data_IF_330146477511
#
_entry.id   IF_330146477511
#
_cell.length_a   1.000
_cell.length_b   1.000
_cell.length_c   1.000
_cell.angle_alpha   90.00
_cell.angle_beta   90.00
_cell.angle_gamma   90.00
#
_symmetry.space_group_name_H-M   'P 1'
#
loop_
_entity.id
_entity.type
_entity.pdbx_description
1 polymer ?
#
# COMPACT_ATOMS: atom_id res chain seq x y z
N UNK A 1 15.56 16.98 14.48
CA UNK A 1 15.52 17.83 15.94
C UNK A 1 14.12 19.26 15.56
N UNK A 2 13.57 19.16 16.40
CA UNK A 2 12.34 19.52 16.41
C UNK A 2 12.25 21.40 16.55
N UNK A 3 11.29 21.72 15.31
CA UNK A 3 11.34 23.27 15.65
C UNK A 3 10.85 23.69 16.45
N UNK A 4 10.58 23.53 17.75
CA UNK A 4 9.50 23.82 19.23
C UNK A 4 10.10 25.20 19.63
N UNK A 5 11.45 26.05 18.72
CA UNK A 5 12.02 27.31 19.09
C UNK A 5 11.33 28.39 18.83
N UNK A 6 10.75 27.81 17.52
CA UNK A 6 9.95 28.86 16.30
C UNK A 6 8.55 29.81 17.57
N UNK A 7 7.65 28.46 17.79
CA UNK A 7 6.36 29.52 18.47
C UNK A 7 6.80 29.94 19.94
N UNK A 8 7.86 29.62 20.71
CA UNK A 8 8.52 30.11 21.50
C UNK A 8 9.09 31.75 21.10
N UNK A 9 9.86 31.84 20.23
CA UNK A 9 10.32 33.13 19.82
C UNK A 9 9.11 33.92 19.36
N UNK A 10 7.87 33.48 18.95
CA UNK A 10 7.50 34.47 18.13
C UNK A 10 6.59 34.82 19.56
N UNK A 11 5.89 33.77 20.41
CA UNK A 11 5.19 34.12 21.88
C UNK A 11 6.31 35.25 22.69
N UNK A 12 7.35 34.81 22.19
CA UNK A 12 8.55 35.47 22.80
C UNK A 12 8.37 37.02 22.25
N UNK A 13 8.58 37.26 21.26
CA UNK A 13 8.55 38.48 20.34
C UNK A 13 6.88 39.47 20.97
N UNK A 14 5.91 38.48 20.91
CA UNK A 14 4.73 39.00 21.06
C UNK A 14 4.51 39.78 22.35
N UNK A 15 4.91 39.31 23.18
CA UNK A 15 5.07 39.84 25.08
C UNK A 15 6.42 40.83 25.26
N UNK A 16 7.47 40.92 24.48
CA UNK A 16 8.38 41.69 24.41
C UNK A 16 7.68 42.85 23.85
N UNK A 17 7.08 42.69 22.36
CA UNK A 17 6.62 43.77 21.60
C UNK A 17 5.43 44.40 22.37
N UNK A 18 4.38 43.92 23.61
CA UNK A 18 3.81 44.15 24.14
C UNK A 18 4.35 44.71 24.94
N UNK A 19 4.76 44.57 26.01
CA UNK A 19 6.16 45.34 27.61
C UNK A 19 6.40 46.73 26.71
N UNK A 20 7.29 46.64 25.41
CA UNK A 20 7.79 47.80 25.06
C UNK A 20 6.85 48.61 24.32
N UNK A 21 5.85 48.55 23.89
CA UNK A 21 4.70 49.61 23.44
C UNK A 21 4.53 50.44 25.02
N UNK A 22 4.28 49.23 25.95
CA UNK A 22 3.09 50.16 27.21
C UNK A 22 4.51 51.27 27.75
N UNK A 23 5.84 50.30 27.54
CA UNK A 23 6.82 51.54 28.42
C UNK A 23 7.71 52.23 27.75
N UNK A 24 7.85 52.07 26.44
CA UNK A 24 8.70 53.43 26.00
C UNK A 24 7.67 54.22 25.51
N UNK A 25 6.50 53.83 24.67
CA UNK A 25 5.43 54.69 24.49
C UNK A 25 4.28 55.68 24.96
N UNK A 26 4.93 55.66 26.38
CA UNK A 26 4.36 56.42 27.61
C UNK A 26 2.57 56.29 27.32
N UNK A 27 1.69 56.42 28.49
CA UNK A 27 0.64 56.38 28.18
C UNK A 27 -0.51 58.01 27.50
N UNK A 28 0.90 58.90 27.38
CA UNK A 28 0.32 60.54 26.86
C UNK A 28 0.61 60.40 25.17
N UNK A 29 0.79 59.51 24.70
CA UNK A 29 0.71 58.68 23.30
C UNK A 29 -0.16 58.79 22.58
N UNK A 30 -1.47 57.54 23.08
CA UNK A 30 -2.17 57.22 22.61
C UNK A 30 -3.71 58.15 23.32
N UNK A 31 -4.05 58.82 22.65
CA UNK A 31 -4.80 59.68 22.47
C UNK A 31 -6.63 59.43 22.76
N UNK A 32 -6.65 57.49 22.50
CA UNK A 32 -7.83 57.03 22.43
C UNK A 32 -7.86 55.63 23.30
N UNK A 33 -8.43 55.20 24.39
CA UNK A 33 -8.75 54.53 25.40
C UNK A 33 -8.80 53.17 23.89
N UNK A 34 -9.60 53.38 23.00
CA UNK A 34 -10.25 52.58 21.47
C UNK A 34 -8.65 51.84 20.58
N UNK A 35 -7.66 52.32 20.59
CA UNK A 35 -6.60 52.30 19.87
C UNK A 35 -5.67 52.09 20.86
N UNK A 36 -5.42 51.99 21.96
CA UNK A 36 -5.11 51.12 22.87
C UNK A 36 -5.31 49.59 23.00
N UNK A 37 -6.61 49.46 23.22
CA UNK A 37 -7.42 48.31 23.21
C UNK A 37 -7.19 47.38 21.85
N UNK A 38 -7.47 48.45 20.49
CA UNK A 38 -7.33 47.62 19.68
C UNK A 38 -5.72 46.91 19.31
N UNK A 39 -4.89 47.96 19.64
CA UNK A 39 -3.36 47.22 19.71
C UNK A 39 -3.17 46.08 20.15
N UNK A 40 -3.77 45.76 21.70
CA UNK A 40 -3.40 45.20 22.64
C UNK A 40 -4.08 43.43 21.98
N UNK A 41 -5.27 43.76 20.97
CA UNK A 41 -6.17 42.54 20.61
C UNK A 41 -5.02 42.33 19.34
N UNK A 42 -4.64 43.08 18.84
CA UNK A 42 -3.82 42.90 17.32
C UNK A 42 -3.04 42.03 18.14
N UNK A 43 -2.12 42.63 18.87
CA UNK A 43 -0.59 41.77 19.81
C UNK A 43 -1.07 40.85 20.35
N UNK A 44 -2.51 39.95 21.03
CA UNK A 44 -2.85 38.85 21.19
C UNK A 44 -3.15 37.75 19.89
N UNK A 45 -3.95 38.39 18.85
CA UNK A 45 -3.67 37.41 17.92
C UNK A 45 -2.60 37.07 17.38
N UNK A 46 -1.60 37.95 17.15
CA UNK A 46 -0.34 38.08 16.31
C UNK A 46 0.35 36.65 17.49
N UNK A 47 0.31 36.93 18.61
CA UNK A 47 0.97 36.06 19.49
C UNK A 47 0.02 34.40 19.57
N UNK A 48 -0.91 34.46 19.56
CA UNK A 48 -1.77 33.43 19.87
C UNK A 48 -2.19 32.52 18.08
N UNK A 49 -2.10 33.03 17.00
CA UNK A 49 -2.34 32.81 16.00
C UNK A 49 -1.40 31.83 15.25
N UNK A 50 0.16 32.00 15.15
CA UNK A 50 1.47 30.97 14.99
C UNK A 50 1.40 30.06 15.81
N UNK A 51 1.11 29.95 16.88
CA UNK A 51 1.17 28.80 18.27
C UNK A 51 0.66 28.20 17.86
N UNK A 52 -1.13 28.47 17.25
CA UNK A 52 -2.22 27.22 17.08
C UNK A 52 -2.32 27.15 15.81
N UNK A 53 -1.59 27.75 14.86
CA UNK A 53 -1.46 27.09 13.00
C UNK A 53 -0.18 26.30 13.68
N UNK A 54 0.83 26.65 14.02
CA UNK A 54 1.96 25.04 14.45
C UNK A 54 1.88 23.94 14.95
N UNK A 55 0.78 24.51 16.11
CA UNK A 55 0.21 23.28 16.77
C UNK A 55 -0.72 22.22 15.90
N UNK A 56 -1.38 22.90 15.31
CA UNK A 56 -2.26 21.65 14.23
C UNK A 56 -1.49 21.48 13.18
N UNK A 57 -0.26 22.25 12.22
CA UNK A 57 0.79 21.30 11.43
C UNK A 57 1.39 20.27 12.12
N UNK A 58 1.91 20.43 13.27
CA UNK A 58 2.35 19.34 14.13
C UNK A 58 1.73 18.44 14.33
N UNK A 59 0.38 18.39 14.62
CA UNK A 59 -0.57 17.36 14.92
C UNK A 59 -0.81 16.58 13.52
N UNK A 60 -0.92 17.31 12.53
CA UNK A 60 -1.22 16.85 11.37
C UNK A 60 -0.29 16.20 10.63
N UNK A 61 1.44 16.28 10.88
CA UNK A 61 2.22 15.75 10.50
C UNK A 61 2.56 14.27 11.90
N UNK A 62 2.08 14.61 12.87
CA UNK A 62 2.35 13.36 13.74
C UNK A 62 1.19 12.64 13.56
N UNK A 63 0.33 12.75 12.69
CA UNK A 63 -1.48 11.80 12.92
C UNK A 63 -0.31 11.19 10.75
N UNK A 64 -0.15 11.79 9.65
CA UNK A 64 0.22 11.33 8.65
C UNK A 64 2.07 10.33 9.60
N UNK A 65 2.67 10.82 9.75
CA UNK A 65 4.13 10.01 10.21
C UNK A 65 3.65 7.97 10.75
N UNK A 66 2.19 8.42 11.99
CA UNK A 66 1.93 7.63 12.50
C UNK A 66 1.04 6.78 11.81
N UNK A 67 -0.16 6.86 10.54
CA UNK A 67 -0.29 6.42 9.40
C UNK A 67 0.71 5.52 8.72
N UNK A 68 1.89 6.28 7.92
CA UNK A 68 2.71 5.54 7.62
C UNK A 68 3.48 4.85 7.99
N UNK A 69 3.93 4.58 9.53
CA UNK A 69 4.15 3.69 10.61
C UNK A 69 3.53 2.27 10.32
N UNK A 70 2.44 2.71 10.60
CA UNK A 70 1.12 1.48 10.92
C UNK A 70 1.75 0.56 9.52
N UNK A 71 1.09 1.66 8.41
CA UNK A 71 1.06 0.43 7.08
C UNK A 71 2.33 0.30 6.49
N UNK A 72 3.72 0.74 7.20
CA UNK A 72 4.98 -0.15 6.89
C UNK A 72 4.78 -1.52 7.95
N UNK A 73 4.50 -1.26 9.13
CA UNK A 73 4.11 -2.36 9.99
C UNK A 73 3.45 -3.41 9.06
N UNK A 74 2.24 -3.08 8.61
CA UNK A 74 1.28 -4.50 8.30
C UNK A 74 2.28 -4.68 6.86
N UNK A 75 2.99 -4.15 5.92
CA UNK A 75 3.32 -4.65 4.71
C UNK A 75 4.49 -5.71 5.41
N UNK A 76 5.33 -5.20 6.50
CA UNK A 76 6.47 -5.91 7.04
C UNK A 76 5.40 -7.93 7.63
N UNK A 77 4.73 -7.41 8.04
CA UNK A 77 3.58 -8.74 8.94
C UNK A 77 3.28 -9.75 7.36
N UNK A 78 2.88 -8.65 6.55
CA UNK A 78 2.29 -9.35 5.04
C UNK A 78 3.77 -10.04 4.43
N UNK A 79 5.01 -9.84 4.40
CA UNK A 79 5.82 -10.50 3.69
C UNK A 79 6.30 -11.22 4.95
N UNK A 80 6.22 -11.43 6.27
CA UNK A 80 6.37 -12.44 6.77
C UNK A 80 5.27 -13.62 6.56
N UNK A 81 4.29 -13.46 6.32
CA UNK A 81 2.92 -13.96 6.26
C UNK A 81 3.33 -14.79 4.90
N UNK A 82 4.12 -14.07 3.46
CA UNK A 82 4.00 -14.67 2.12
C UNK A 82 5.23 -15.91 2.37
N UNK A 83 6.25 -15.19 3.18
CA UNK A 83 7.23 -16.52 3.30
C UNK A 83 6.62 -17.36 4.39
N UNK A 84 5.71 -17.36 4.85
CA UNK A 84 4.98 -18.34 6.07
C UNK A 84 4.35 -19.56 5.32
N UNK A 85 3.24 -18.80 3.82
CA UNK A 85 2.33 -19.30 3.11
C UNK A 85 3.51 -20.14 1.69
N UNK A 86 4.41 -19.43 1.68
CA UNK A 86 5.09 -20.71 0.77
C UNK A 86 5.86 -21.73 1.20
N UNK A 87 6.39 -21.54 2.53
CA UNK A 87 6.79 -22.70 3.44
C UNK A 87 6.14 -24.26 3.90
N UNK A 88 4.33 -23.41 3.69
CA UNK A 88 3.49 -24.00 3.87
C UNK A 88 2.43 -24.89 2.48
N UNK A 89 2.22 -23.63 1.32
CA UNK A 89 1.53 -23.97 0.62
C UNK A 89 2.79 -25.05 -0.83
N UNK A 90 4.03 -24.83 -0.59
CA UNK A 90 5.13 -25.67 -1.25
C UNK A 90 6.01 -26.53 -0.65
N UNK A 91 5.53 -27.30 0.30
CA UNK A 91 6.26 -27.94 1.45
C UNK A 91 6.92 -28.95 0.19
N UNK A 92 8.32 -29.36 0.30
CA UNK A 92 9.27 -29.81 0.17
C UNK A 92 9.53 -29.15 -1.15
N UNK A 93 9.69 -27.66 -1.52
CA UNK A 93 10.56 -27.22 -2.70
C UNK A 93 10.91 -26.10 -1.77
N UNK A 94 12.29 -25.62 -2.57
CA UNK A 94 13.09 -24.66 -2.06
C UNK A 94 12.49 -23.16 -1.57
N UNK A 95 12.27 -22.79 -0.84
CA UNK A 95 11.34 -21.49 -0.79
C UNK A 95 12.23 -19.82 -1.62
N UNK A 96 12.73 -20.06 -1.63
CA UNK A 96 14.20 -19.11 -2.53
C UNK A 96 13.76 -19.18 -3.83
N UNK A 97 13.62 -20.26 -3.86
CA UNK A 97 13.14 -20.37 -5.30
C UNK A 97 11.52 -19.80 -5.78
N UNK A 98 11.23 -19.90 -4.95
CA UNK A 98 9.57 -19.59 -4.83
C UNK A 98 9.13 -17.48 -4.55
N UNK A 99 8.58 -16.92 -5.44
CA UNK A 99 8.52 -15.38 -5.33
C UNK A 99 6.79 -15.69 -4.72
N UNK A 100 6.57 -14.83 -3.98
CA UNK A 100 5.23 -14.36 -3.95
C UNK A 100 5.00 -12.94 -3.79
N UNK A 101 3.75 -12.35 -3.99
CA UNK A 101 3.33 -10.97 -4.11
C UNK A 101 1.62 -11.01 -3.99
N UNK A 102 1.62 -9.45 -3.48
CA UNK A 102 -0.15 -9.41 -3.67
C UNK A 102 0.29 -7.73 -4.66
N UNK A 103 -0.98 -7.88 -5.37
CA UNK A 103 -1.08 -6.82 -6.22
C UNK A 103 -2.45 -6.53 -5.97
N UNK A 104 -2.72 -4.86 -6.02
CA UNK A 104 -4.01 -4.28 -5.43
C UNK A 104 -4.45 -3.59 -6.91
N UNK A 105 -5.27 -3.72 -7.11
CA UNK A 105 -6.03 -2.72 -8.45
C UNK A 105 -5.80 -0.93 -7.49
N UNK A 106 -4.77 -0.44 -8.81
CA UNK A 106 -4.30 1.08 -8.60
C UNK A 106 -4.95 1.62 -10.03
N UNK A 107 -5.75 2.51 -10.54
CA UNK A 107 -5.77 3.20 -11.86
C UNK A 107 -6.41 2.12 -12.79
N UNK A 108 -6.93 1.04 -12.65
CA UNK A 108 -7.61 0.83 -13.71
C UNK A 108 -6.43 -1.17 -14.02
N UNK A 109 -5.10 -0.54 -13.44
CA UNK A 109 -4.09 -1.80 -12.93
C UNK A 109 -3.52 -2.18 -11.98
N UNK A 110 -3.45 -3.50 -11.96
CA UNK A 110 -2.82 -4.28 -10.97
C UNK A 110 -1.40 -3.73 -10.85
N UNK A 111 -0.65 -3.02 -9.71
CA UNK A 111 0.27 -2.86 -8.91
C UNK A 111 0.72 -3.91 -7.76
N UNK A 112 2.10 -4.25 -7.77
CA UNK A 112 2.37 -4.73 -6.44
C UNK A 112 2.42 -3.97 -5.32
N UNK A 113 1.81 -4.48 -4.52
CA UNK A 113 2.23 -3.56 -2.95
C UNK A 113 3.33 -4.05 -2.33
N UNK A 114 3.12 -5.34 -1.88
CA UNK A 114 4.32 -5.92 -1.41
C UNK A 114 4.68 -7.57 -2.02
N UNK A 115 6.15 -7.68 -1.82
CA UNK A 115 5.73 -9.14 -2.32
C UNK A 115 7.76 -9.47 -1.29
N UNK A 116 8.04 -10.74 -1.80
CA UNK A 116 9.25 -11.62 -1.10
C UNK A 116 9.97 -12.37 -2.43
N UNK A 117 11.09 -12.48 -2.23
CA UNK A 117 12.28 -12.67 -3.18
C UNK A 117 11.84 -12.03 -5.04
N UNK A 118 11.67 -10.88 -4.84
CA UNK A 118 11.32 -10.05 -6.08
C UNK A 118 12.17 -8.38 -6.03
N UNK A 119 12.70 -8.29 -4.68
CA UNK A 119 13.11 -6.77 -4.18
C UNK A 119 13.96 -6.26 -5.53
N UNK A 120 14.70 -7.35 -6.22
CA UNK A 120 15.89 -6.79 -7.11
C UNK A 120 16.02 -7.11 -8.49
N UNK A 121 14.47 -7.50 -8.87
CA UNK A 121 14.13 -7.97 -10.22
C UNK A 121 13.29 -6.88 -11.02
N UNK A 122 13.93 -6.43 -12.26
CA UNK A 122 13.12 -5.78 -13.07
C UNK A 122 11.89 -5.85 -13.22
N UNK A 123 11.10 -6.75 -12.77
CA UNK A 123 9.34 -7.32 -12.82
C UNK A 123 8.53 -6.91 -11.87
N UNK A 124 9.62 -6.36 -10.35
CA UNK A 124 8.86 -6.23 -9.47
C UNK A 124 7.79 -4.51 -10.16
N UNK A 125 8.17 -3.69 -10.55
CA UNK A 125 7.46 -2.47 -11.38
C UNK A 125 6.18 -3.03 -12.51
N UNK A 126 6.50 -4.66 -12.97
CA UNK A 126 5.29 -4.50 -13.46
C UNK A 126 3.60 -3.96 -13.24
N UNK A 127 3.00 -4.03 -14.59
CA UNK A 127 2.07 -3.18 -14.10
C UNK A 127 0.79 -4.57 -15.36
N UNK A 128 -0.49 -4.59 -14.57
CA UNK A 128 -1.65 -5.40 -15.29
C UNK A 128 -2.84 -4.80 -15.55
N UNK A 129 -3.10 -4.90 -16.81
CA UNK A 129 -3.88 -4.39 -16.54
C UNK A 129 -5.41 -5.27 -16.63
N UNK A 130 -7.06 -5.37 -16.78
CA UNK A 130 -7.76 -6.69 -16.48
C UNK A 130 -7.69 -7.27 -17.52
N UNK A 131 -7.93 -8.61 -17.30
CA UNK A 131 -7.62 -9.68 -17.97
C UNK A 131 -6.53 -9.47 -18.61
N UNK A 132 -5.21 -9.13 -17.91
CA UNK A 132 -3.88 -8.96 -18.82
C UNK A 132 -2.93 -9.86 -17.65
N UNK A 133 -2.43 -11.05 -18.49
CA UNK A 133 -1.47 -11.87 -17.30
C UNK A 133 -1.88 -12.61 -16.27
N UNK A 134 -1.23 -13.54 -15.99
CA UNK A 134 -2.38 -14.64 -14.86
C UNK A 134 -2.65 -13.86 -13.94
N UNK A 135 -2.18 -12.76 -12.99
CA UNK A 135 -3.21 -11.84 -12.26
C UNK A 135 -4.27 -11.34 -12.80
N UNK A 136 -4.14 -10.29 -13.86
CA UNK A 136 -5.09 -10.18 -14.36
C UNK A 136 -6.54 -10.86 -14.84
N UNK A 137 -6.08 -11.88 -15.54
CA UNK A 137 -6.66 -12.97 -15.56
C UNK A 137 -7.48 -13.86 -14.31
N UNK A 138 -6.39 -13.52 -13.34
CA UNK A 138 -7.72 -13.79 -12.03
C UNK A 138 -8.66 -12.56 -11.58
N UNK A 139 -8.25 -11.50 -11.67
CA UNK A 139 -9.18 -10.58 -11.11
C UNK A 139 -10.43 -10.69 -12.35
N UNK A 140 -9.87 -10.56 -13.79
CA UNK A 140 -11.28 -10.81 -14.39
C UNK A 140 -12.37 -11.81 -14.02
N UNK A 141 -11.70 -12.91 -13.77
CA UNK A 141 -12.25 -14.06 -13.40
C UNK A 141 -13.16 -13.78 -11.79
N UNK A 142 -12.23 -13.01 -10.97
CA UNK A 142 -13.06 -12.60 -10.12
C UNK A 142 -14.76 -12.00 -10.35
N UNK A 143 -14.10 -10.97 -10.94
CA UNK A 143 -15.75 -10.03 -11.46
C UNK A 143 -16.35 -10.96 -12.51
N UNK A 144 -15.94 -11.80 -13.28
CA UNK A 144 -16.94 -12.03 -14.34
C UNK A 144 -17.17 -13.52 -14.11
N UNK A 145 -16.75 -14.62 -13.78
CA UNK A 145 -17.18 -15.89 -12.97
C UNK A 145 -18.35 -15.65 -12.04
N UNK A 146 -19.22 -16.69 -12.11
CA UNK A 146 -20.18 -17.69 -11.03
C UNK A 146 -19.55 -17.60 -9.49
N UNK A 147 -20.54 -17.21 -8.71
CA UNK A 147 -19.82 -16.98 -7.20
C UNK A 147 -18.92 -18.34 -7.00
N UNK A 148 -19.20 -19.73 -7.41
CA UNK A 148 -18.51 -20.99 -7.65
C UNK A 148 -17.15 -20.57 -7.82
N UNK A 149 -16.51 -20.29 -9.02
CA UNK A 149 -15.81 -20.32 -9.67
C UNK A 149 -14.44 -18.92 -9.34
N UNK A 150 -15.16 -18.13 -8.70
CA UNK A 150 -14.50 -16.64 -8.58
C UNK A 150 -13.39 -17.07 -7.61
N UNK A 151 -13.28 -17.95 -6.89
CA UNK A 151 -12.02 -18.40 -6.10
C UNK A 151 -11.17 -19.52 -6.83
N UNK A 152 -11.35 -19.81 -7.71
CA UNK A 152 -10.42 -20.71 -8.45
C UNK A 152 -8.82 -20.04 -9.18
N UNK A 153 -8.31 -21.08 -8.68
CA UNK A 153 -6.94 -19.79 -8.97
C UNK A 153 -6.65 -19.88 -10.53
N UNK A 154 -5.71 -18.90 -11.22
CA UNK A 154 -5.49 -19.10 -12.55
C UNK A 154 -3.99 -19.30 -12.53
N UNK A 155 -3.67 -20.74 -13.38
CA UNK A 155 -2.29 -21.16 -13.46
C UNK A 155 -1.95 -20.72 -14.93
N UNK A 156 -0.77 -20.32 -14.71
CA UNK A 156 0.16 -20.34 -16.28
C UNK A 156 1.68 -20.74 -16.16
N UNK A 157 1.43 -21.94 -16.25
CA UNK A 157 2.65 -22.82 -16.88
C UNK A 157 3.29 -22.41 -17.84
N UNK A 158 4.12 -21.41 -17.83
CA UNK A 158 4.76 -20.59 -18.56
C UNK A 158 5.72 -20.93 -19.40
N UNK A 159 6.66 -21.76 -19.02
CA UNK A 159 7.70 -22.38 -19.91
C UNK A 159 6.86 -23.62 -21.25
N UNK A 160 5.64 -24.10 -21.06
CA UNK A 160 4.40 -24.62 -21.86
C UNK A 160 3.92 -23.44 -22.57
N UNK A 161 4.05 -22.68 -22.68
CA UNK A 161 3.61 -21.23 -23.11
C UNK A 161 4.23 -20.85 -24.72
N UNK A 162 3.90 -20.65 -25.59
CA UNK A 162 4.73 -19.86 -26.70
C UNK A 162 4.66 -18.08 -26.81
N UNK A 163 5.82 -17.48 -27.16
CA UNK A 163 5.50 -16.28 -26.92
C UNK A 163 3.87 -15.63 -28.04
N UNK A 164 3.78 -16.25 -29.21
CA UNK A 164 2.33 -15.81 -29.41
C UNK A 164 1.34 -16.32 -28.82
N UNK A 165 1.03 -17.43 -27.79
CA UNK A 165 0.33 -17.63 -26.75
C UNK A 165 0.13 -16.61 -25.83
N UNK A 166 1.04 -15.98 -25.38
CA UNK A 166 1.46 -15.56 -24.18
C UNK A 166 0.66 -13.65 -24.57
N UNK A 167 0.59 -13.26 -25.66
CA UNK A 167 0.30 -12.30 -26.44
C UNK A 167 -1.22 -12.56 -27.20
N UNK A 168 -1.98 -13.60 -27.30
CA UNK A 168 -2.56 -13.97 -28.08
C UNK A 168 -3.97 -14.73 -26.90
N UNK A 169 -3.59 -15.15 -25.77
CA UNK A 169 -4.36 -15.54 -24.95
C UNK A 169 -3.95 -14.77 -23.09
N UNK A 170 -3.15 -14.19 -23.33
CA UNK A 170 -2.91 -13.88 -21.98
C UNK A 170 -2.55 -12.13 -22.06
N UNK A 171 -2.53 -11.69 -23.40
CA UNK A 171 -2.75 -10.32 -23.62
C UNK A 171 -1.64 -9.44 -23.08
N UNK A 172 -0.50 -10.33 -22.63
CA UNK A 172 0.75 -9.74 -22.77
C UNK A 172 1.42 -9.03 -23.62
N UNK A 173 2.29 -7.51 -23.21
CA UNK A 173 2.82 -6.44 -24.21
C UNK A 173 3.86 -7.33 -23.95
N UNK A 174 4.77 -7.33 -25.44
CA UNK A 174 6.67 -8.15 -25.86
C UNK A 174 7.37 -6.97 -24.75
N UNK A 175 6.88 -6.34 -24.11
CA UNK A 175 7.73 -5.31 -22.90
C UNK A 175 7.20 -6.63 -21.50
N UNK A 176 6.43 -7.13 -21.26
CA UNK A 176 6.07 -7.79 -20.05
C UNK A 176 6.44 -8.99 -19.99
N UNK A 177 6.25 -9.35 -21.62
CA UNK A 177 7.26 -11.13 -22.11
C UNK A 177 8.39 -10.72 -21.59
N UNK A 178 9.21 -9.93 -22.30
CA UNK A 178 10.36 -9.16 -21.69
C UNK A 178 10.87 -9.51 -20.58
N UNK A 179 10.45 -8.67 -19.64
CA UNK A 179 11.05 -8.74 -18.38
C UNK A 179 10.24 -9.52 -17.44
N UNK A 180 9.37 -10.75 -17.63
CA UNK A 180 8.81 -11.95 -17.12
C UNK A 180 9.39 -12.97 -17.63
N UNK A 181 10.41 -13.29 -18.54
CA UNK A 181 11.16 -14.25 -19.63
C UNK A 181 11.71 -15.39 -18.42
N UNK A 182 12.05 -14.80 -17.39
CA UNK A 182 12.63 -15.55 -16.56
C UNK A 182 11.73 -16.27 -15.39
N UNK A 183 10.43 -16.09 -15.52
CA UNK A 183 9.39 -16.45 -14.72
C UNK A 183 8.89 -17.97 -15.52
N UNK A 184 8.98 -19.38 -14.84
CA UNK A 184 8.81 -20.53 -15.32
C UNK A 184 7.51 -20.96 -15.24
N UNK A 185 6.36 -20.24 -13.88
CA UNK A 185 4.98 -20.95 -13.66
C UNK A 185 4.52 -19.80 -12.72
N UNK A 186 3.21 -19.22 -13.06
CA UNK A 186 2.69 -18.23 -12.12
C UNK A 186 1.25 -19.00 -11.46
N UNK A 187 1.26 -18.96 -10.22
CA UNK A 187 0.00 -19.19 -10.62
C UNK A 187 -0.89 -17.82 -9.42
N UNK A 188 -1.53 -17.32 -9.77
CA UNK A 188 -2.49 -16.29 -9.10
C UNK A 188 -4.12 -16.76 -8.46
N UNK A 189 -4.21 -16.30 -7.60
CA UNK A 189 -5.44 -16.38 -6.74
C UNK A 189 -6.25 -14.63 -6.61
N UNK A 190 -7.56 -14.56 -6.90
CA UNK A 190 -8.29 -13.22 -6.19
C UNK A 190 -8.61 -13.23 -4.91
N UNK A 191 -8.08 -11.79 -4.14
CA UNK A 191 -8.52 -11.44 -2.73
C UNK A 191 -9.93 -10.72 -2.50
N UNK A 192 -10.59 -11.23 -1.67
CA UNK A 192 -11.94 -10.59 -1.39
C UNK A 192 -11.71 -10.51 -0.19
N UNK A 193 -12.71 -9.26 -0.33
CA UNK A 193 -13.72 -8.88 1.47
C UNK A 193 -14.58 -10.04 0.76
N UNK A 194 -14.78 -10.61 2.12
CA UNK A 194 -16.33 -11.13 2.56
C UNK A 194 -17.27 -10.13 3.17
N UNK A 195 -18.29 -9.34 2.81
CA UNK A 195 -19.04 -8.56 3.93
C UNK A 195 -20.57 -9.16 3.22
N UNK A 196 -20.65 -9.65 4.72
CA UNK A 196 -22.39 -10.08 4.14
C UNK A 196 -22.44 -11.09 3.21
N UNK A 197 -23.03 -10.76 2.34
CA UNK A 197 -24.01 -11.42 1.39
C UNK A 197 -22.71 -11.03 -0.05
N UNK A 198 -21.95 -9.89 0.17
CA UNK A 198 -21.59 -8.97 -1.31
C UNK A 198 -19.80 -9.41 -0.69
N UNK A 199 -19.36 -10.11 -2.02
CA UNK A 199 -17.67 -10.21 -2.23
C UNK A 199 -17.63 -9.13 -2.76
N UNK A 200 -16.40 -8.45 -2.57
CA UNK A 200 -15.66 -7.13 -3.40
C UNK A 200 -14.28 -7.49 -3.18
N UNK A 201 -13.56 -7.15 -4.69
CA UNK A 201 -12.45 -8.45 -4.99
C UNK A 201 -11.46 -6.81 -4.21
N UNK A 202 -10.36 -7.08 -3.88
CA UNK A 202 -9.26 -6.21 -3.12
C UNK A 202 -8.11 -6.28 -3.95
N UNK A 203 -7.90 -7.71 -4.81
CA UNK A 203 -6.39 -7.75 -5.17
C UNK A 203 -6.25 -9.13 -5.87
N UNK A 204 -5.11 -9.30 -5.76
CA UNK A 204 -4.57 -10.73 -6.41
C UNK A 204 -2.97 -10.65 -5.33
N UNK A 205 -3.46 -12.35 -4.68
CA UNK A 205 -2.26 -12.68 -4.42
C UNK A 205 -1.38 -13.96 -5.54
N UNK A 206 -0.37 -13.67 -5.70
CA UNK A 206 0.55 -13.96 -6.55
C UNK A 206 1.35 -15.18 -6.25
N UNK A 207 2.14 -16.55 -6.58
CA UNK A 207 2.97 -16.82 -6.46
C UNK A 207 3.78 -17.67 -8.05
N UNK A 208 5.00 -17.42 -7.72
CA UNK A 208 5.79 -17.79 -8.81
C UNK A 208 7.16 -18.59 -8.95
N UNK A 209 7.53 -19.04 -9.85
CA UNK A 209 8.95 -19.80 -9.78
C UNK A 209 9.89 -19.31 -10.87
N UNK A 210 10.61 -18.96 -10.50
CA UNK A 210 12.35 -18.61 -11.26
C UNK A 210 13.01 -18.92 -11.56
N UNK A 211 13.98 -20.03 -10.70
CA UNK A 211 15.01 -20.78 -10.63
C UNK A 211 14.64 -22.28 -11.61
N UNK A 212 13.75 -22.49 -10.81
CA UNK A 212 13.55 -24.37 -10.96
C UNK A 212 12.03 -24.66 -11.34
N UNK A 213 11.40 -25.45 -12.59
CA UNK A 213 9.93 -25.97 -12.51
C UNK A 213 10.25 -26.20 -10.40
N UNK A 214 8.92 -26.51 -10.52
CA UNK A 214 8.55 -27.47 -9.39
C UNK A 214 9.10 -28.94 -9.72
N UNK A 215 9.29 -29.35 -8.79
CA UNK A 215 9.16 -31.17 -8.61
C UNK A 215 8.26 -31.81 -8.91
N UNK A 216 7.29 -31.26 -8.60
CA UNK A 216 6.19 -31.85 -9.37
C UNK A 216 4.81 -30.67 -9.66
N UNK A 217 4.77 -30.05 -11.06
CA UNK A 217 3.67 -29.44 -11.89
C UNK A 217 2.42 -29.65 -11.69
N UNK A 218 2.67 -30.47 -11.55
CA UNK A 218 0.78 -31.29 -11.24
C UNK A 218 0.27 -31.13 -9.82
N UNK A 219 1.39 -30.77 -8.89
CA UNK A 219 0.82 -30.16 -7.91
C UNK A 219 0.10 -29.13 -7.98
N UNK A 220 0.69 -28.20 -8.82
CA UNK A 220 -0.34 -27.02 -9.10
C UNK A 220 -1.62 -26.60 -9.37
N UNK A 221 -1.74 -28.05 -9.84
CA UNK A 221 -3.61 -28.49 -10.12
C UNK A 221 -4.16 -29.32 -9.14
N UNK A 222 -3.61 -29.58 -7.75
CA UNK A 222 -4.12 -29.91 -6.99
C UNK A 222 -4.77 -29.36 -6.33
N UNK A 223 -6.15 -29.67 -5.75
CA UNK A 223 -7.36 -29.28 -5.12
C UNK A 223 -7.16 -28.88 -4.19
N UNK A 224 -6.11 -29.40 -3.16
CA UNK A 224 -5.60 -29.08 -1.85
C UNK A 224 -4.55 -27.78 -1.92
N UNK A 225 -3.97 -28.09 -2.80
CA UNK A 225 -3.27 -26.54 -2.95
C UNK A 225 -3.88 -25.62 -3.35
N UNK A 226 -4.54 -25.79 -3.87
CA UNK A 226 -5.57 -24.46 -4.60
C UNK A 226 -6.49 -23.95 -2.93
N UNK A 227 -6.81 -24.89 -2.52
CA UNK A 227 -7.84 -24.28 -1.27
C UNK A 227 -6.73 -23.40 -0.15
N UNK A 228 -5.43 -23.67 0.10
CA UNK A 228 -3.94 -23.42 0.78
C UNK A 228 -3.69 -21.80 0.11
N UNK A 229 -4.28 -22.04 -1.06
CA UNK A 229 -4.06 -20.26 -1.56
C UNK A 229 -5.26 -19.43 -1.58
N UNK A 230 -6.53 -20.27 -1.29
CA UNK A 230 -7.46 -19.39 -1.54
C UNK A 230 -7.72 -19.10 0.41
N UNK A 231 -7.35 -19.85 1.14
CA UNK A 231 -7.31 -19.34 2.86
C UNK A 231 -6.52 -18.46 3.14
N UNK A 232 -4.84 -18.81 2.26
CA UNK A 232 -4.22 -17.47 2.62
C UNK A 232 -5.05 -15.98 2.33
N UNK A 233 -5.27 -15.90 0.83
CA UNK A 233 -5.72 -14.63 0.07
C UNK A 233 -6.74 -14.57 0.94
N UNK A 234 -7.87 -15.39 1.57
CA UNK A 234 -8.63 -14.35 2.55
C UNK A 234 -7.90 -13.91 3.56
N UNK A 235 -7.39 -14.29 4.08
CA UNK A 235 -6.53 -13.50 5.41
C UNK A 235 -5.90 -12.78 4.79
N UNK A 236 -5.45 -12.11 4.07
CA UNK A 236 -4.99 -10.91 3.25
C UNK A 236 -5.50 -9.76 2.93
N UNK A 237 -6.96 -10.52 2.45
CA UNK A 237 -8.36 -9.89 2.20
C UNK A 237 -8.05 -8.72 3.57
N UNK A 238 -8.57 -9.71 4.88
CA UNK A 238 -9.26 -9.29 6.66
C UNK A 238 -7.63 -8.21 7.02
N UNK A 239 -6.08 -8.24 6.12
CA UNK A 239 -5.25 -7.47 6.79
C UNK A 239 -4.98 -5.89 5.72
N UNK A 240 -5.71 -6.55 4.50
CA UNK A 240 -5.98 -5.20 3.62
C UNK A 240 -6.30 -3.70 4.11
N UNK A 241 -7.81 -4.45 4.79
CA UNK A 241 -9.06 -3.67 5.28
C UNK A 241 -8.71 -3.18 6.45
N UNK A 242 -8.18 -4.02 7.32
CA UNK A 242 -8.33 -4.12 8.72
C UNK A 242 -6.90 -2.29 9.01
N UNK A 243 -6.13 -2.35 8.04
CA UNK A 243 -4.82 -1.53 8.11
C UNK A 243 -5.07 -0.37 6.91
N UNK A 244 -6.16 -0.27 6.49
CA UNK A 244 -6.45 0.67 5.71
C UNK A 244 -5.77 0.84 4.45
N UNK A 245 -4.89 -0.23 4.01
CA UNK A 245 -3.83 0.15 3.46
C UNK A 245 -4.12 0.00 1.89
N UNK A 246 -5.98 0.44 1.43
CA UNK A 246 -5.92 0.65 0.21
C UNK A 246 -6.76 2.03 0.33
N UNK A 247 -6.11 2.81 1.01
CA UNK A 247 -7.05 3.73 0.94
C UNK A 247 -6.22 5.24 1.37
#
# INVERSE_FOLDING_TARGET
MSNYWVPLLIVGIGIVGNVLLTTVWGEEHVQSLAVRDTLRIVTYIAAVFPTLFSYIRAEERYKKSEKERRKREALDKMRDLLRAAIVKIFEGEDPETIRANIMIEDGGELIILCSINMEFNHDYNIRLAYGHGCAGMAWKRACEAPMSERWVPVLAPKTQLSTKRLRDEWHLTDEQIGITRHVLWILSVPIFQLAGSETKFLGVLSFDGVRKPLKDVHRLKDHTLHIGCADVAEYFGSMLLENNILN
#
